data_IF_863788252695
#
_entry.id   IF_863788252695
#
_cell.length_a   1.000
_cell.length_b   1.000
_cell.length_c   1.000
_cell.angle_alpha   90.00
_cell.angle_beta   90.00
_cell.angle_gamma   90.00
#
_symmetry.space_group_name_H-M   'P 1'
#
loop_
_entity.id
_entity.type
_entity.pdbx_description
1 polymer ?
#
# COMPACT_ATOMS: atom_id res chain seq x y z
N UNK A 1 -9.64 0.75 -32.30
CA UNK A 1 -8.43 1.23 -31.54
C UNK A 1 -7.12 1.86 -32.51
N UNK A 2 -6.64 3.03 -32.19
CA UNK A 2 -5.74 3.79 -32.79
C UNK A 2 -5.11 2.30 -33.26
N UNK A 3 -4.36 2.34 -34.92
CA UNK A 3 -3.59 1.36 -35.36
C UNK A 3 -2.33 1.29 -34.44
N UNK A 4 -1.77 2.76 -34.00
CA UNK A 4 -0.18 2.99 -33.30
C UNK A 4 -0.45 2.23 -32.19
N UNK A 5 -1.52 2.47 -31.50
CA UNK A 5 -2.09 2.08 -30.27
C UNK A 5 -2.00 0.67 -30.17
N UNK A 6 -2.60 -0.52 -31.09
CA UNK A 6 -2.69 -1.49 -31.49
C UNK A 6 -1.09 -2.21 -31.30
N UNK A 7 -0.43 -1.57 -32.12
CA UNK A 7 0.73 -2.00 -32.54
C UNK A 7 1.87 -1.84 -31.43
N UNK A 8 1.90 -0.65 -30.67
CA UNK A 8 2.48 -0.51 -29.58
C UNK A 8 2.61 -1.65 -28.37
N UNK A 9 0.77 -1.84 -28.49
CA UNK A 9 0.05 -2.83 -27.52
C UNK A 9 0.98 -4.14 -27.85
N UNK A 10 0.49 -4.77 -28.71
CA UNK A 10 0.67 -6.20 -29.13
C UNK A 10 2.33 -6.15 -28.84
N UNK A 11 3.58 -5.11 -29.48
CA UNK A 11 5.13 -5.36 -29.20
C UNK A 11 5.22 -5.40 -27.71
N UNK A 12 4.27 -4.63 -26.78
CA UNK A 12 4.70 -4.70 -24.98
C UNK A 12 4.58 -6.12 -24.79
N UNK A 13 2.83 -6.49 -25.10
CA UNK A 13 2.91 -7.91 -24.79
C UNK A 13 3.88 -8.74 -25.61
N UNK A 14 4.05 -8.96 -26.57
CA UNK A 14 4.99 -10.13 -26.92
C UNK A 14 6.29 -9.59 -25.91
N UNK A 15 6.72 -8.56 -25.90
CA UNK A 15 8.04 -8.11 -25.29
C UNK A 15 8.41 -8.80 -24.08
N UNK A 16 7.01 -8.82 -23.22
CA UNK A 16 7.22 -9.07 -22.09
C UNK A 16 5.91 -10.55 -21.61
N UNK A 17 6.01 -11.34 -22.59
CA UNK A 17 5.36 -12.58 -22.13
C UNK A 17 6.06 -13.34 -21.12
N UNK A 18 7.26 -13.60 -21.08
CA UNK A 18 8.00 -14.23 -20.40
C UNK A 18 7.75 -14.14 -18.83
N UNK A 19 7.92 -12.69 -18.94
CA UNK A 19 8.63 -12.26 -17.74
C UNK A 19 7.02 -11.60 -16.85
N UNK A 20 6.04 -11.50 -17.24
CA UNK A 20 4.52 -11.22 -17.17
C UNK A 20 4.08 -12.92 -16.56
N UNK A 21 4.37 -14.20 -17.02
CA UNK A 21 3.63 -15.14 -17.10
C UNK A 21 4.37 -15.97 -15.59
N UNK A 22 5.89 -15.64 -15.49
CA UNK A 22 6.73 -15.64 -14.36
C UNK A 22 5.92 -14.50 -13.13
N UNK A 23 5.10 -13.17 -13.23
CA UNK A 23 5.08 -12.68 -12.23
C UNK A 23 3.47 -12.69 -11.88
N UNK A 24 2.82 -12.96 -12.77
CA UNK A 24 1.21 -13.67 -12.65
C UNK A 24 1.46 -14.92 -11.55
N UNK A 25 2.37 -15.95 -12.33
CA UNK A 25 2.88 -17.04 -11.48
C UNK A 25 2.98 -16.52 -10.14
N UNK A 26 3.59 -16.09 -9.52
CA UNK A 26 4.07 -15.56 -7.95
C UNK A 26 2.83 -14.76 -7.63
N UNK A 27 1.86 -14.13 -8.43
CA UNK A 27 0.86 -13.49 -7.45
C UNK A 27 -0.33 -14.72 -7.24
N UNK A 28 -0.18 -15.54 -7.92
CA UNK A 28 -1.12 -16.90 -7.90
C UNK A 28 -0.35 -17.72 -6.81
N UNK A 29 0.58 -17.78 -6.61
CA UNK A 29 1.12 -18.60 -5.54
C UNK A 29 1.02 -17.64 -4.15
N UNK A 30 1.19 -16.13 -4.66
CA UNK A 30 0.73 -15.38 -2.98
C UNK A 30 -0.62 -15.27 -2.65
N UNK A 31 -1.35 -15.18 -3.69
CA UNK A 31 -2.93 -15.04 -3.22
C UNK A 31 -2.78 -16.59 -2.07
N UNK A 32 -4.52 -15.63 -1.18
CA UNK A 32 -5.16 -16.93 -0.36
C UNK A 32 -6.48 -16.66 -0.83
N UNK A 33 -7.14 -17.44 -0.36
CA UNK A 33 -8.56 -18.21 -0.22
C UNK A 33 -9.12 -17.43 0.78
N UNK A 34 -8.58 -17.02 2.17
CA UNK A 34 -9.42 -16.18 2.99
C UNK A 34 -7.97 -15.11 3.70
N UNK A 35 -8.27 -14.83 4.70
CA UNK A 35 -7.80 -13.54 5.03
C UNK A 35 -5.93 -13.73 5.23
N UNK A 36 -5.19 -13.08 4.73
CA UNK A 36 -3.54 -13.79 4.84
C UNK A 36 -3.05 -13.85 6.33
N UNK A 37 -3.65 -12.88 7.21
CA UNK A 37 -3.33 -13.00 8.89
C UNK A 37 -3.81 -14.44 9.60
N UNK A 38 -4.70 -15.07 8.84
CA UNK A 38 -5.12 -15.87 9.37
C UNK A 38 -3.81 -17.31 9.58
N UNK A 39 -2.78 -16.94 8.65
CA UNK A 39 -1.53 -17.94 8.61
C UNK A 39 -0.79 -17.78 9.53
N UNK A 40 -0.76 -16.58 10.34
CA UNK A 40 0.19 -15.91 11.32
C UNK A 40 0.10 -16.78 12.37
N UNK A 41 1.30 -16.62 13.23
CA UNK A 41 0.89 -17.04 15.03
C UNK A 41 0.46 -16.46 15.82
N UNK A 42 -0.51 -16.97 16.59
CA UNK A 42 -1.17 -16.36 17.76
C UNK A 42 -0.07 -15.05 18.55
N UNK A 43 0.94 -14.85 18.23
CA UNK A 43 1.82 -13.88 19.31
C UNK A 43 2.02 -12.62 17.84
N UNK A 44 2.18 -12.95 16.48
CA UNK A 44 2.45 -12.20 15.59
C UNK A 44 0.93 -11.32 15.70
N UNK A 45 -0.17 -12.29 15.58
CA UNK A 45 -1.43 -11.42 15.56
C UNK A 45 -1.78 -10.53 16.91
N UNK A 46 -1.19 -11.23 17.89
CA UNK A 46 -1.34 -10.00 19.29
C UNK A 46 -0.47 -8.96 19.35
N UNK A 47 0.54 -8.78 18.46
CA UNK A 47 1.14 -8.02 18.43
C UNK A 47 0.47 -6.25 17.28
N UNK A 48 -0.36 -7.19 16.17
CA UNK A 48 -0.79 -6.75 14.66
C UNK A 48 -1.79 -6.12 15.20
N UNK A 49 -2.55 -6.16 15.84
CA UNK A 49 -3.90 -5.68 16.83
C UNK A 49 -3.62 -4.76 18.15
N UNK A 50 -2.60 -4.81 18.54
CA UNK A 50 -2.50 -4.64 20.19
C UNK A 50 -3.08 -2.61 20.13
N UNK A 51 -2.84 -2.27 19.25
CA UNK A 51 -2.93 -0.93 19.78
C UNK A 51 -4.53 -0.49 18.73
N UNK A 52 -5.65 -1.70 18.13
CA UNK A 52 -6.51 -1.09 17.54
C UNK A 52 -7.05 -0.83 19.26
N UNK A 53 -8.45 0.05 18.42
CA UNK A 53 -9.68 -0.05 19.54
C UNK A 53 -10.59 -1.58 19.17
N UNK A 54 -11.21 -1.70 20.68
CA UNK A 54 -11.85 -2.88 20.98
C UNK A 54 -12.46 -3.62 19.96
N UNK A 55 -13.36 -2.66 19.16
CA UNK A 55 -14.12 -3.67 18.45
C UNK A 55 -13.20 -3.78 17.16
N UNK A 56 -12.27 -3.21 16.82
CA UNK A 56 -11.42 -3.39 15.41
C UNK A 56 -10.56 -4.40 16.06
N UNK A 57 -10.46 -4.97 17.27
CA UNK A 57 -8.80 -5.94 17.83
C UNK A 57 -10.16 -6.53 17.86
N UNK A 58 -11.56 -6.78 18.04
CA UNK A 58 -12.27 -7.97 17.82
C UNK A 58 -12.82 -8.55 16.08
N UNK A 59 -12.78 -7.80 15.38
CA UNK A 59 -13.19 -7.60 14.16
C UNK A 59 -11.76 -8.56 13.38
N UNK A 60 -10.39 -7.97 14.08
CA UNK A 60 -9.55 -8.98 13.30
C UNK A 60 -9.12 -10.21 14.01
N UNK A 61 -9.54 -10.65 15.20
CA UNK A 61 -9.22 -11.59 15.88
C UNK A 61 -10.31 -12.58 15.31
N UNK A 62 -11.81 -12.31 14.63
CA UNK A 62 -12.59 -12.95 14.10
C UNK A 62 -11.75 -13.90 12.82
N UNK A 63 -10.85 -12.80 12.29
CA UNK A 63 -10.56 -13.27 10.80
C UNK A 63 -11.30 -13.14 9.98
N UNK A 64 -12.69 -12.86 9.79
CA UNK A 64 -14.28 -12.66 8.84
C UNK A 64 -14.11 -11.50 8.58
N UNK A 65 -12.90 -10.28 8.64
CA UNK A 65 -12.92 -8.92 8.07
C UNK A 65 -11.54 -8.45 7.76
N UNK A 66 -12.04 -8.11 6.75
CA UNK A 66 -10.95 -7.38 5.71
C UNK A 66 -10.17 -6.27 6.46
N UNK A 67 -8.68 -6.32 6.66
CA UNK A 67 -7.97 -5.16 6.98
C UNK A 67 -7.08 -4.93 5.91
N UNK A 68 -7.25 -3.45 5.99
CA UNK A 68 -7.11 -2.52 4.66
C UNK A 68 -5.82 -1.82 5.22
N UNK A 69 -4.22 -1.94 4.97
CA UNK A 69 -3.51 -1.39 5.05
C UNK A 69 -3.60 0.33 4.21
N UNK A 70 -3.45 1.18 5.28
CA UNK A 70 -2.92 3.04 4.61
C UNK A 70 -1.12 3.21 4.67
N UNK A 71 -1.03 3.26 3.55
CA UNK A 71 0.52 4.04 3.12
C UNK A 71 0.49 5.76 3.06
N UNK A 72 0.84 6.17 3.79
CA UNK A 72 0.96 7.80 3.75
C UNK A 72 2.00 8.24 3.53
N UNK A 73 2.02 9.24 2.20
CA UNK A 73 3.51 9.94 2.20
C UNK A 73 3.13 11.88 2.98
N UNK A 74 2.27 11.76 4.30
CA UNK A 74 1.51 12.46 5.20
C UNK A 74 3.12 13.48 5.32
N UNK A 75 3.42 14.68 5.12
CA UNK A 75 4.18 15.72 5.64
C UNK A 75 3.66 17.56 5.89
N UNK A 76 3.58 17.65 6.62
CA UNK A 76 3.13 18.99 6.90
C UNK A 76 3.76 20.60 6.24
N UNK A 77 4.45 20.17 5.87
CA UNK A 77 5.53 20.90 5.09
C UNK A 77 5.05 21.08 3.66
N UNK A 78 4.79 20.07 3.48
CA UNK A 78 4.76 19.77 1.76
C UNK A 78 2.71 20.11 1.10
N UNK A 79 2.80 21.34 0.63
CA UNK A 79 1.63 21.37 0.59
C UNK A 79 0.31 20.12 -0.26
N UNK A 80 0.93 19.13 -1.10
CA UNK A 80 0.11 18.78 -1.70
C UNK A 80 0.21 16.97 -0.75
N UNK A 81 0.98 17.00 -0.05
CA UNK A 81 0.47 15.74 1.01
C UNK A 81 0.05 16.44 2.54
N UNK A 82 0.08 17.73 2.35
CA UNK A 82 -0.57 17.86 4.01
C UNK A 82 -2.06 17.54 4.11
N UNK A 83 -2.73 17.19 3.01
CA UNK A 83 -4.56 17.03 3.06
C UNK A 83 -4.13 15.47 3.72
N UNK A 84 -3.09 14.75 3.73
CA UNK A 84 -3.35 13.31 3.99
C UNK A 84 -2.99 13.47 5.88
N UNK A 85 -2.77 14.21 6.40
CA UNK A 85 -3.02 14.30 7.71
C UNK A 85 -4.31 13.06 8.16
N UNK A 86 -5.27 13.84 7.75
CA UNK A 86 -6.54 13.40 8.18
C UNK A 86 -7.85 12.91 7.61
N UNK A 87 -6.97 12.05 6.20
CA UNK A 87 -7.49 11.01 5.43
C UNK A 87 -7.46 9.74 5.81
N UNK A 88 -6.55 9.30 6.89
CA UNK A 88 -6.68 8.15 7.32
C UNK A 88 -8.15 8.12 7.87
N UNK A 89 -8.41 8.82 9.20
CA UNK A 89 -9.51 8.58 9.75
C UNK A 89 -10.68 8.67 8.81
N UNK A 90 -10.98 9.46 8.09
CA UNK A 90 -11.94 9.26 6.76
C UNK A 90 -12.15 7.70 6.32
N UNK A 91 -11.02 7.25 6.04
CA UNK A 91 -11.25 6.11 5.47
C UNK A 91 -10.98 4.83 6.23
N UNK A 92 -10.63 4.86 7.58
CA UNK A 92 -11.12 4.18 8.23
C UNK A 92 -12.69 4.09 9.04
N UNK A 93 -13.44 5.50 8.78
CA UNK A 93 -14.85 5.30 8.84
C UNK A 93 -15.55 4.77 7.84
N UNK A 94 -14.92 5.45 6.92
CA UNK A 94 -15.38 4.54 5.36
C UNK A 94 -15.46 3.16 5.17
N UNK A 95 -14.25 2.32 5.65
CA UNK A 95 -13.68 1.26 5.37
C UNK A 95 -14.79 0.30 6.71
N UNK A 96 -15.06 0.76 8.03
CA UNK A 96 -15.71 0.52 8.78
C UNK A 96 -17.45 0.20 8.37
N UNK A 97 -18.21 1.53 7.69
CA UNK A 97 -19.36 1.20 6.90
C UNK A 97 -19.23 0.15 6.01
N UNK A 98 -18.27 -0.30 5.39
CA UNK A 98 -17.96 -1.28 4.37
C UNK A 98 -17.84 -2.60 5.29
N UNK A 99 -17.98 -2.64 6.57
CA UNK A 99 -17.72 -4.02 7.26
C UNK A 99 -15.96 -4.70 7.21
N UNK A 100 -15.05 -3.45 6.61
CA UNK A 100 -13.89 -3.65 7.03
C UNK A 100 -12.64 -2.54 7.85
N UNK A 101 -11.79 -2.91 8.56
CA UNK A 101 -10.93 -2.18 9.30
C UNK A 101 -9.69 -1.49 8.54
N UNK A 102 -9.05 -0.53 8.98
CA UNK A 102 -7.91 0.08 8.17
C UNK A 102 -7.27 0.35 9.04
N UNK A 103 -5.71 0.11 9.11
CA UNK A 103 -4.30 0.23 10.06
C UNK A 103 -3.33 1.28 8.67
N UNK A 104 -2.64 2.29 9.16
CA UNK A 104 -1.71 2.55 8.84
C UNK A 104 -0.59 1.55 8.75
N UNK A 105 0.00 1.45 8.16
CA UNK A 105 0.99 -0.31 7.53
C UNK A 105 2.56 0.60 7.96
N UNK A 106 2.39 2.22 7.05
CA UNK A 106 3.90 2.60 7.38
C UNK A 106 3.65 4.28 6.61
N UNK A 107 4.44 4.54 6.63
CA UNK A 107 4.88 6.40 6.37
C UNK A 107 6.06 5.91 5.31
N UNK A 108 5.61 6.53 3.87
CA UNK A 108 7.12 6.88 3.06
C UNK A 108 7.32 8.36 2.67
N UNK A 109 8.70 8.51 2.53
CA UNK A 109 8.67 9.96 2.77
C UNK A 109 8.28 10.98 1.41
N UNK A 110 8.26 11.92 1.76
CA UNK A 110 7.93 12.78 0.58
C UNK A 110 8.49 13.89 0.15
N UNK A 111 8.90 14.05 -1.25
CA UNK A 111 9.50 15.41 -1.38
C UNK A 111 8.74 16.25 -3.03
N UNK A 112 9.04 17.19 -3.21
CA UNK A 112 8.10 18.46 -3.83
C UNK A 112 9.21 19.21 -4.65
N UNK A 113 9.20 19.26 -6.24
CA UNK A 113 10.18 19.66 -7.16
C UNK A 113 9.52 21.09 -6.87
N UNK A 114 8.77 21.57 -6.58
CA UNK A 114 8.19 23.10 -5.88
C UNK A 114 9.44 23.65 -5.11
N UNK A 115 9.61 22.63 -4.55
CA UNK A 115 10.82 23.28 -3.05
C UNK A 115 12.16 22.96 -3.38
N UNK A 116 12.20 21.86 -4.18
CA UNK A 116 14.01 21.67 -4.42
C UNK A 116 14.45 21.72 -5.67
N UNK A 117 13.49 22.67 -6.66
CA UNK A 117 13.93 22.87 -8.37
C UNK A 117 15.35 23.73 -8.00
N UNK A 118 16.24 23.57 -8.44
CA UNK A 118 17.27 24.14 -8.70
C UNK A 118 18.19 24.13 -7.42
N UNK A 119 17.81 23.36 -6.63
CA UNK A 119 18.65 23.34 -5.20
C UNK A 119 19.19 21.95 -5.30
N UNK A 120 20.19 21.60 -4.59
CA UNK A 120 20.93 20.28 -4.12
C UNK A 120 20.16 19.32 -3.94
N UNK A 121 19.38 19.99 -3.08
CA UNK A 121 17.74 18.75 -2.89
C UNK A 121 17.28 18.14 -4.18
N UNK A 122 17.48 18.56 -4.82
CA UNK A 122 16.75 17.79 -6.20
C UNK A 122 17.75 16.72 -6.54
N UNK A 123 18.97 16.35 -6.11
CA UNK A 123 19.64 15.29 -6.81
C UNK A 123 19.06 14.29 -6.17
N UNK A 124 18.37 14.48 -4.99
CA UNK A 124 17.40 13.30 -4.27
C UNK A 124 16.09 12.73 -5.14
N UNK A 125 15.67 13.76 -5.47
CA UNK A 125 14.20 13.58 -6.46
C UNK A 125 13.76 12.03 -7.03
N UNK A 126 14.63 11.59 -7.76
CA UNK A 126 14.73 10.18 -8.49
C UNK A 126 14.66 9.28 -7.49
N UNK A 127 15.88 9.39 -6.46
CA UNK A 127 16.12 8.34 -5.58
C UNK A 127 14.60 8.10 -4.76
N UNK A 128 13.91 9.16 -4.37
CA UNK A 128 13.12 9.28 -3.35
C UNK A 128 11.72 8.06 -4.23
N UNK A 129 11.82 7.68 -5.36
CA UNK A 129 11.17 6.98 -5.51
C UNK A 129 10.74 5.07 -5.44
N UNK A 130 12.61 5.03 -5.00
CA UNK A 130 13.27 3.82 -4.77
C UNK A 130 13.57 3.98 -2.98
N UNK A 131 13.15 4.84 -2.44
CA UNK A 131 13.06 4.81 -1.09
C UNK A 131 11.40 4.74 -0.79
N UNK A 132 10.98 5.50 -1.69
CA UNK A 132 9.27 5.31 -1.22
C UNK A 132 8.52 3.47 -1.81
N UNK A 133 8.96 3.15 -2.38
CA UNK A 133 8.66 1.63 -2.67
C UNK A 133 9.59 0.71 -1.83
N UNK A 134 10.77 0.87 -1.04
CA UNK A 134 11.15 -0.20 -0.06
C UNK A 134 10.39 0.22 1.10
N UNK A 135 9.96 1.49 1.30
CA UNK A 135 9.25 1.60 2.93
C UNK A 135 8.05 1.07 2.60
N UNK A 136 6.89 0.81 1.47
CA UNK A 136 5.80 0.62 1.29
C UNK A 136 5.92 -0.39 1.39
N UNK A 137 6.67 -1.69 1.04
CA UNK A 137 7.57 -2.92 0.67
C UNK A 137 7.76 -3.28 2.28
N UNK A 138 8.16 -2.25 3.07
CA UNK A 138 8.48 -2.88 4.80
C UNK A 138 7.26 -2.69 5.45
N UNK A 139 6.12 -1.72 5.40
CA UNK A 139 4.93 -1.70 6.11
C UNK A 139 3.93 -2.59 5.62
N UNK A 140 3.95 -3.36 4.25
CA UNK A 140 3.19 -4.62 3.83
C UNK A 140 3.50 -5.41 4.69
N UNK A 141 4.99 -5.77 4.86
CA UNK A 141 5.53 -7.05 4.86
C UNK A 141 5.31 -7.74 5.97
N UNK A 142 4.32 -6.87 7.02
CA UNK A 142 3.84 -7.78 8.17
C UNK A 142 2.90 -8.79 7.97
N UNK A 143 2.46 -8.59 6.41
CA UNK A 143 1.35 -9.66 6.05
C UNK A 143 -0.29 -10.05 6.73
N UNK A 144 -0.31 -8.68 7.73
CA UNK A 144 -1.47 -8.30 7.87
C UNK A 144 -2.95 -7.45 7.34
N UNK A 145 -2.47 -7.39 6.10
CA UNK A 145 -3.27 -6.60 5.81
C UNK A 145 -4.03 -7.55 4.44
N UNK A 146 -5.23 -7.22 3.90
CA UNK A 146 -5.40 -8.07 2.82
C UNK A 146 -6.09 -7.05 1.62
N UNK A 147 -5.50 -6.10 1.88
CA UNK A 147 -5.65 -5.07 0.52
C UNK A 147 -5.13 -3.54 1.13
N UNK A 148 -4.62 -2.56 0.12
CA UNK A 148 -3.91 -1.48 0.32
C UNK A 148 -4.63 0.08 -0.38
N UNK A 149 -4.30 0.82 0.98
CA UNK A 149 -5.17 2.12 -0.04
C UNK A 149 -3.35 3.23 0.01
N UNK A 150 -2.78 3.86 -0.89
CA UNK A 150 -2.32 4.70 -0.93
C UNK A 150 -2.71 6.29 -1.14
N UNK A 151 -1.59 7.36 0.05
CA UNK A 151 -1.96 8.49 -0.14
C UNK A 151 -0.90 9.28 -0.06
#
# INVERSE_FOLDING_TARGET
MNSTMLRVTNRIIERSRDTRAAYLARINQAKTDTVHRAQLACGNLAHGFAACQADDKASLKSMLRNNIAIITSYNDMLSAHQPYEHYPDIIRKALHSANAVGQVAGGVPAMCDGVTQGQDGMELSLLSREVIAMSAAIGLSHNMFDGALYL
#
